data_IF_958654312922
#
_entry.id   IF_958654312922
#
_cell.length_a   1.000
_cell.length_b   1.000
_cell.length_c   1.000
_cell.angle_alpha   90.00
_cell.angle_beta   90.00
_cell.angle_gamma   90.00
#
_symmetry.space_group_name_H-M   'P 1'
#
loop_
_entity.id
_entity.type
_entity.pdbx_description
1 polymer ?
#
# COMPACT_ATOMS: atom_id res chain seq x y z
N UNK A 1 5.45 12.08 6.98
CA UNK A 1 5.60 10.82 7.02
C UNK A 1 6.69 10.20 7.66
N UNK A 2 7.34 9.29 8.21
CA UNK A 2 8.20 8.52 8.29
C UNK A 2 8.10 6.69 8.36
N UNK A 3 9.12 6.89 7.37
CA UNK A 3 9.18 4.65 7.27
C UNK A 3 9.80 3.96 8.75
N UNK A 4 8.87 3.30 8.46
CA UNK A 4 9.61 1.98 10.01
C UNK A 4 10.99 2.19 9.86
N UNK A 5 11.51 2.20 10.82
CA UNK A 5 13.15 2.26 10.87
C UNK A 5 13.47 0.27 10.83
N UNK A 6 14.00 0.23 9.96
CA UNK A 6 14.61 -1.10 9.45
C UNK A 6 16.11 -1.55 9.74
N UNK A 7 16.83 -2.53 10.37
CA UNK A 7 18.30 -2.92 10.05
C UNK A 7 18.48 -3.05 8.59
N UNK A 8 17.86 -2.96 7.43
CA UNK A 8 17.68 -3.82 6.02
C UNK A 8 17.54 -2.19 5.21
N UNK A 9 18.11 -2.12 4.34
CA UNK A 9 17.66 -1.14 3.45
C UNK A 9 16.04 -1.60 2.56
N UNK A 10 15.04 -1.06 2.78
CA UNK A 10 14.01 -0.86 2.22
C UNK A 10 14.01 -1.50 0.90
N UNK A 11 13.36 -2.80 0.42
CA UNK A 11 12.80 -2.78 -0.83
C UNK A 11 11.68 -2.54 -1.43
N UNK A 12 11.38 -2.15 -2.61
CA UNK A 12 10.14 -2.42 -2.85
C UNK A 12 9.53 -1.17 -3.45
N UNK A 13 8.24 -0.70 -3.47
CA UNK A 13 7.71 0.75 -4.24
C UNK A 13 6.38 0.90 -3.83
N UNK A 14 5.66 1.54 -5.11
CA UNK A 14 4.26 1.86 -5.12
C UNK A 14 3.12 1.02 -5.33
N UNK A 15 2.61 0.82 -4.30
CA UNK A 15 1.69 -0.80 -4.45
C UNK A 15 0.13 -0.35 -4.36
N UNK A 16 -0.17 -0.60 -5.63
CA UNK A 16 -2.02 -0.12 -5.65
C UNK A 16 -3.51 -1.19 -5.51
N UNK A 17 -3.65 -1.41 -4.65
CA UNK A 17 -4.20 -2.88 -4.84
C UNK A 17 -5.90 -2.69 -4.77
N UNK A 18 -5.94 -1.48 -4.62
CA UNK A 18 -7.44 -0.87 -4.95
C UNK A 18 -7.32 -1.11 -6.45
N UNK A 19 -6.75 -0.63 -6.72
CA UNK A 19 -7.02 -1.28 -9.03
C UNK A 19 -7.00 -2.67 -9.27
N UNK A 20 -6.87 -3.13 -8.44
CA UNK A 20 -6.73 -4.47 -8.89
C UNK A 20 -7.71 -5.76 -8.11
N UNK A 21 -8.47 -6.53 -8.70
CA UNK A 21 -9.29 -8.16 -7.94
C UNK A 21 -8.63 -8.34 -7.27
N UNK A 22 -8.91 -8.86 -6.17
CA UNK A 22 -8.05 -10.20 -5.14
C UNK A 22 -7.39 -10.94 -5.58
N UNK A 23 -7.55 -11.96 -6.62
CA UNK A 23 -6.82 -12.92 -6.86
C UNK A 23 -5.79 -12.34 -7.39
N UNK A 24 -5.51 -11.02 -8.44
CA UNK A 24 -4.31 -10.64 -8.78
C UNK A 24 -3.43 -10.10 -7.77
N UNK A 25 -4.14 -9.43 -6.63
CA UNK A 25 -3.31 -9.07 -5.41
C UNK A 25 -2.70 -10.08 -4.95
N UNK A 26 -3.66 -11.41 -4.64
CA UNK A 26 -2.66 -12.55 -3.80
C UNK A 26 -1.69 -13.20 -4.96
N UNK A 27 -1.44 -12.96 -6.14
CA UNK A 27 -0.67 -13.57 -6.69
C UNK A 27 0.43 -12.77 -6.60
N UNK A 28 0.29 -10.98 -6.57
CA UNK A 28 1.22 -10.09 -6.24
C UNK A 28 1.93 -10.38 -5.21
N UNK A 29 1.02 -10.75 -3.76
CA UNK A 29 1.72 -10.74 -2.89
C UNK A 29 2.36 -12.14 -2.07
N UNK A 30 2.38 -13.58 -3.39
CA UNK A 30 3.19 -14.56 -3.47
C UNK A 30 4.45 -13.89 -4.42
N UNK A 31 4.58 -13.21 -5.55
CA UNK A 31 5.28 -12.91 -5.65
C UNK A 31 6.47 -11.73 -5.35
N UNK A 32 5.93 -11.39 -4.49
CA UNK A 32 6.66 -9.89 -3.87
C UNK A 32 7.45 -10.90 -2.98
N UNK A 33 7.50 -11.92 -1.90
CA UNK A 33 8.20 -12.54 -1.00
C UNK A 33 8.64 -13.35 -1.88
N UNK A 34 8.92 -13.98 -3.44
CA UNK A 34 9.79 -14.88 -4.06
C UNK A 34 10.95 -13.48 -4.52
N UNK A 35 10.81 -12.13 -4.95
CA UNK A 35 11.46 -11.69 -5.63
C UNK A 35 12.17 -10.60 -3.65
N UNK A 36 11.76 -10.76 -2.84
CA UNK A 36 12.07 -10.16 -1.57
C UNK A 36 11.78 -8.73 -1.58
N UNK A 37 10.51 -8.17 -2.39
CA UNK A 37 10.28 -6.91 -1.70
C UNK A 37 9.57 -7.20 -0.06
N UNK A 38 9.73 -6.22 0.58
CA UNK A 38 9.25 -5.97 1.67
C UNK A 38 9.21 -4.75 2.49
N UNK A 39 8.65 -3.75 1.75
CA UNK A 39 8.56 -2.85 1.79
C UNK A 39 7.03 -2.34 0.65
N UNK A 40 6.16 -1.60 1.07
CA UNK A 40 5.13 -0.97 -0.21
C UNK A 40 4.78 0.04 0.60
N UNK A 41 4.50 1.29 -0.36
CA UNK A 41 3.68 2.51 -0.12
C UNK A 41 2.40 2.26 -1.10
N UNK A 42 1.59 2.39 -0.48
CA UNK A 42 -0.30 2.63 -0.13
C UNK A 42 -0.62 3.81 -0.44
N UNK A 43 -1.77 3.84 -1.17
CA UNK A 43 -2.84 4.70 -0.69
C UNK A 43 -2.35 6.32 -1.71
N UNK A 44 -1.58 6.48 -1.97
CA UNK A 44 -0.76 7.91 -2.66
C UNK A 44 -1.70 8.31 -4.03
N UNK A 45 -2.35 7.57 -4.45
CA UNK A 45 -3.63 7.94 -5.45
C UNK A 45 -5.05 7.50 -4.62
N UNK A 46 -5.06 7.15 -3.78
CA UNK A 46 -6.66 6.76 -3.43
C UNK A 46 -7.57 7.47 -2.31
N UNK A 47 -7.49 9.17 -2.68
CA UNK A 47 -8.05 10.23 -2.50
C UNK A 47 -9.71 9.82 -2.94
N UNK A 48 -10.19 9.58 -3.60
CA UNK A 48 -11.34 9.24 -4.50
C UNK A 48 -12.15 8.38 -4.08
N UNK A 49 -11.48 7.63 -3.34
CA UNK A 49 -12.14 6.22 -2.73
C UNK A 49 -12.46 6.29 -1.20
N UNK A 50 -10.97 7.17 -0.52
CA UNK A 50 -11.57 7.53 0.93
C UNK A 50 -12.29 8.62 1.32
N UNK A 51 -12.19 9.95 0.53
CA UNK A 51 -12.84 10.78 0.32
C UNK A 51 -13.91 11.24 -1.18
N UNK A 52 -14.94 10.38 -1.34
CA UNK A 52 -14.97 10.96 -2.45
C UNK A 52 -16.12 11.92 -2.88
N UNK A 53 -16.31 13.19 -1.74
CA UNK A 53 -16.98 14.37 -1.85
C UNK A 53 -16.16 15.15 -1.29
N UNK A 54 -15.86 16.52 -1.45
CA UNK A 54 -15.21 17.77 -0.72
C UNK A 54 -16.01 17.66 0.15
N UNK A 55 -16.69 17.64 0.40
CA UNK A 55 -17.25 18.03 2.40
C UNK A 55 -17.74 16.58 2.71
N UNK A 56 -17.21 15.75 1.99
CA UNK A 56 -17.63 14.01 2.91
C UNK A 56 -16.30 13.82 4.02
N UNK A 57 -16.83 13.30 5.28
CA UNK A 57 -15.34 13.31 6.08
C UNK A 57 -14.63 11.79 5.61
N UNK A 58 -13.39 11.62 5.62
CA UNK A 58 -12.84 10.79 5.29
C UNK A 58 -12.75 9.34 5.67
N UNK A 59 -13.40 8.68 5.34
CA UNK A 59 -13.46 7.13 5.78
C UNK A 59 -12.49 6.51 6.31
N UNK A 60 -12.41 6.07 7.38
CA UNK A 60 -11.07 5.57 8.10
C UNK A 60 -10.31 4.50 7.46
N UNK A 61 -10.57 4.23 5.91
CA UNK A 61 -9.40 3.87 5.28
C UNK A 61 -8.24 4.28 5.20
N UNK A 62 -7.00 3.89 4.79
CA UNK A 62 -5.52 4.32 5.10
C UNK A 62 -5.44 4.81 4.43
N UNK A 63 -5.07 6.40 5.42
CA UNK A 63 -4.11 7.49 4.24
C UNK A 63 -2.91 7.07 3.75
N UNK A 64 -2.16 7.92 2.84
CA UNK A 64 -0.95 7.23 2.30
C UNK A 64 -0.20 6.17 3.38
N UNK A 65 0.47 5.27 3.17
CA UNK A 65 1.09 4.08 4.19
C UNK A 65 2.59 3.68 3.62
N UNK A 66 3.25 3.26 4.66
CA UNK A 66 4.50 2.69 4.38
C UNK A 66 4.17 1.35 5.25
N UNK A 67 4.05 0.21 4.62
CA UNK A 67 3.69 -0.93 4.83
C UNK A 67 4.93 -1.51 4.70
N UNK A 68 4.96 -2.99 5.83
CA UNK A 68 6.36 -4.11 6.03
C UNK A 68 5.52 -5.10 5.88
N UNK A 69 5.92 -6.29 4.84
CA UNK A 69 5.56 -7.50 4.72
C UNK A 69 6.70 -8.29 5.46
N UNK A 70 5.75 -9.01 6.72
CA UNK A 70 6.62 -10.18 6.97
C UNK A 70 7.03 -11.16 6.46
#
# INVERSE_FOLDING_TARGET
>A
MTAPRTERIAYGGDYHPEQWPEPVGDDGHRLFTRVRIDTLTVGVFARSLTQPASDALPLAARDVAVLRLQ
#
